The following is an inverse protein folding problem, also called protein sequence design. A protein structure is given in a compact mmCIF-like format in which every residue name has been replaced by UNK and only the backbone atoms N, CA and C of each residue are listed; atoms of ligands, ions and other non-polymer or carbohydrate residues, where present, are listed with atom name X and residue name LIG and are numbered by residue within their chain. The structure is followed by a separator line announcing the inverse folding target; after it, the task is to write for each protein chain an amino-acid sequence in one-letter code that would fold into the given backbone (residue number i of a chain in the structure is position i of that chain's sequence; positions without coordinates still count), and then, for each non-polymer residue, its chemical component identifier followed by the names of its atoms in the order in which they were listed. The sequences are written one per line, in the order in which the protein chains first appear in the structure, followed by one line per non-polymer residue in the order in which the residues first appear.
data_IF_095430492088
#
_entry.id   IF_095430492088
#
_cell.length_a   1.000
_cell.length_b   1.000
_cell.length_c   1.000
_cell.angle_alpha   90.00
_cell.angle_beta   90.00
_cell.angle_gamma   90.00
#
_symmetry.space_group_name_H-M   'P 1'
#
loop_
_entity.id
_entity.type
_entity.pdbx_description
1 polymer ?
#
# COMPACT_ATOMS: atom_id res chain seq x y z
N UNK A 1 28.76 -8.92 49.79
CA UNK A 1 27.47 -8.38 49.38
C UNK A 1 28.29 -7.04 49.36
N UNK A 2 28.88 -6.85 48.12
CA UNK A 2 29.21 -5.08 47.65
C UNK A 2 28.25 -4.16 46.94
N UNK A 3 27.58 -3.56 47.91
CA UNK A 3 26.19 -2.06 47.59
C UNK A 3 26.86 -0.96 46.58
N UNK A 4 26.78 -1.43 45.04
CA UNK A 4 27.43 -0.23 44.02
C UNK A 4 26.48 1.35 44.77
N UNK A 5 26.81 2.22 45.10
CA UNK A 5 26.59 3.68 45.80
C UNK A 5 26.75 4.20 44.16
N UNK A 6 24.95 4.37 43.37
CA UNK A 6 25.04 5.14 42.26
C UNK A 6 25.32 6.71 42.60
N UNK A 7 26.11 7.42 42.33
CA UNK A 7 26.07 8.59 42.86
C UNK A 7 25.40 9.33 42.03
N UNK A 8 24.48 10.38 43.33
CA UNK A 8 23.58 11.40 42.96
C UNK A 8 23.26 12.01 41.17
N UNK A 9 24.53 12.18 40.59
CA UNK A 9 25.02 13.02 39.62
C UNK A 9 24.76 11.41 38.45
N UNK A 10 24.67 10.46 38.74
CA UNK A 10 24.36 9.41 37.60
C UNK A 10 22.61 9.14 38.09
N UNK A 11 22.16 9.56 38.66
CA UNK A 11 20.58 9.47 38.79
C UNK A 11 19.95 10.75 38.26
N UNK A 12 20.14 11.51 38.34
CA UNK A 12 20.02 12.74 37.52
C UNK A 12 20.31 12.94 35.93
N UNK A 13 21.16 12.57 35.92
CA UNK A 13 21.17 12.02 34.45
C UNK A 13 20.12 10.99 33.71
N UNK A 14 20.34 10.19 33.99
CA UNK A 14 18.85 9.43 33.91
C UNK A 14 17.62 9.61 33.88
N UNK A 15 17.48 10.92 35.07
CA UNK A 15 15.91 11.25 34.99
C UNK A 15 15.53 12.24 34.26
N UNK A 16 17.20 12.68 33.53
CA UNK A 16 16.97 14.00 32.22
C UNK A 16 16.63 12.93 31.32
N UNK A 17 17.31 11.99 30.82
CA UNK A 17 16.99 11.23 29.55
C UNK A 17 16.00 10.32 29.95
N UNK A 18 15.34 9.87 30.26
CA UNK A 18 14.14 9.77 30.51
C UNK A 18 12.79 10.48 30.49
N UNK A 19 13.05 11.83 31.02
CA UNK A 19 12.00 13.30 30.47
C UNK A 19 12.36 13.61 29.11
N UNK A 20 13.32 13.44 28.43
CA UNK A 20 13.77 14.07 26.89
C UNK A 20 12.81 12.88 26.52
N UNK A 21 12.69 11.64 26.54
CA UNK A 21 12.64 10.59 25.87
C UNK A 21 11.23 10.48 25.80
N UNK A 22 10.52 10.78 27.03
CA UNK A 22 9.08 10.55 27.04
C UNK A 22 8.19 12.16 26.41
N UNK A 23 9.09 13.27 26.83
CA UNK A 23 8.51 14.43 25.65
C UNK A 23 8.63 14.11 24.39
N UNK A 24 9.72 13.62 23.81
CA UNK A 24 9.49 12.86 21.81
C UNK A 24 8.49 12.39 21.87
N UNK A 25 8.61 11.43 22.60
CA UNK A 25 7.18 10.19 22.55
C UNK A 25 5.97 10.95 22.39
N UNK A 26 5.43 11.76 23.42
CA UNK A 26 4.56 12.64 23.59
C UNK A 26 4.57 13.46 21.62
N UNK A 27 5.34 14.21 21.47
CA UNK A 27 5.32 14.90 20.68
C UNK A 27 5.22 14.08 19.42
N UNK A 28 5.61 12.60 19.21
CA UNK A 28 5.20 12.12 18.22
C UNK A 28 3.78 11.89 17.82
N UNK A 29 3.44 11.17 19.39
CA UNK A 29 1.88 11.32 19.16
C UNK A 29 1.17 12.35 18.77
N UNK A 30 1.31 13.52 19.24
CA UNK A 30 0.45 14.61 19.31
C UNK A 30 0.73 14.81 17.76
N UNK A 31 1.53 14.88 16.77
CA UNK A 31 1.78 14.88 15.52
C UNK A 31 1.14 13.84 14.59
N UNK A 32 0.78 12.83 14.97
CA UNK A 32 0.32 11.27 14.53
C UNK A 32 -0.98 11.90 15.03
N UNK A 33 -1.60 12.12 15.95
CA UNK A 33 -3.59 12.74 16.34
C UNK A 33 -3.42 13.49 14.89
N UNK A 34 -2.76 14.24 14.98
CA UNK A 34 -3.15 15.61 13.92
C UNK A 34 -3.37 15.50 12.57
N UNK A 35 -2.44 14.64 11.94
CA UNK A 35 -2.38 14.14 11.19
C UNK A 35 -3.98 13.06 10.55
N UNK A 36 -3.70 12.57 11.92
CA UNK A 36 -5.53 11.76 11.65
C UNK A 36 -6.56 12.31 11.62
N UNK A 37 -7.08 13.48 12.09
CA UNK A 37 -7.57 14.53 12.08
C UNK A 37 -7.84 15.49 10.81
N UNK A 38 -6.68 15.74 10.20
CA UNK A 38 -6.31 15.97 9.14
C UNK A 38 -7.13 15.61 7.80
N UNK A 39 -6.48 14.35 7.79
CA UNK A 39 -7.03 13.24 6.97
C UNK A 39 -8.31 13.13 6.90
N UNK A 40 -9.05 12.56 7.94
CA UNK A 40 -10.42 12.73 8.28
C UNK A 40 -11.15 13.95 7.61
N UNK A 41 -10.67 15.15 8.45
CA UNK A 41 -11.96 16.50 7.69
C UNK A 41 -11.90 16.41 6.18
N UNK A 42 -10.35 16.63 6.07
CA UNK A 42 -10.61 16.44 4.15
C UNK A 42 -11.06 15.39 3.31
N UNK A 43 -11.26 14.15 4.06
CA UNK A 43 -11.59 13.03 3.41
C UNK A 43 -13.26 13.24 3.38
N UNK A 44 -13.81 13.99 4.65
CA UNK A 44 -14.85 14.43 4.41
C UNK A 44 -15.49 15.29 3.66
N UNK A 45 -14.94 16.18 3.29
CA UNK A 45 -14.86 17.16 2.61
C UNK A 45 -15.06 17.03 1.19
N UNK A 46 -14.45 16.42 0.51
CA UNK A 46 -14.12 15.79 -0.35
C UNK A 46 -15.82 14.70 -0.66
N UNK A 47 -16.54 14.46 0.54
CA UNK A 47 -17.58 13.14 0.32
C UNK A 47 -18.48 14.46 0.36
N UNK A 48 -18.70 14.99 0.89
CA UNK A 48 -19.85 16.63 0.93
C UNK A 48 -19.44 17.02 -0.43
N UNK A 49 -18.93 17.33 -0.89
CA UNK A 49 -18.69 17.92 -2.28
C UNK A 49 -19.40 16.98 -3.53
N UNK A 50 -19.37 15.82 -3.27
CA UNK A 50 -19.68 15.16 -4.13
C UNK A 50 -20.94 14.03 -4.15
N UNK A 51 -21.69 14.48 -2.72
CA UNK A 51 -22.71 14.20 -1.99
C UNK A 51 -23.33 12.80 -1.45
N UNK A 52 -21.83 11.86 -1.08
CA UNK A 52 -21.98 10.95 -0.71
C UNK A 52 -22.12 11.06 1.05
N UNK A 53 -22.61 10.17 1.71
CA UNK A 53 -22.62 10.13 3.08
C UNK A 53 -21.42 10.12 3.40
N UNK A 54 -20.97 10.77 4.63
CA UNK A 54 -20.00 11.15 5.51
C UNK A 54 -19.03 9.45 6.28
N UNK A 55 -20.12 8.40 6.43
CA UNK A 55 -20.13 7.27 6.87
C UNK A 55 -19.48 5.77 5.79
N UNK A 56 -19.51 6.69 4.30
CA UNK A 56 -19.15 5.68 3.36
C UNK A 56 -17.81 5.71 3.46
N UNK A 57 -16.99 4.29 3.48
CA UNK A 57 -15.80 4.16 3.12
C UNK A 57 -15.05 4.72 2.48
N UNK A 58 -13.93 4.78 2.04
CA UNK A 58 -13.23 5.36 0.73
C UNK A 58 -12.65 4.58 -0.30
N UNK A 59 -12.88 3.22 0.75
CA UNK A 59 -12.64 1.80 -0.23
C UNK A 59 -14.10 1.31 -1.41
N UNK A 60 -15.26 1.74 -0.62
CA UNK A 60 -17.02 1.42 -1.38
C UNK A 60 -16.62 2.60 -2.19
N UNK A 61 -16.15 3.84 -1.90
CA UNK A 61 -16.18 4.81 -3.14
C UNK A 61 -15.45 4.89 -4.27
N UNK A 62 -14.24 4.12 -4.06
CA UNK A 62 -12.91 4.31 -4.74
C UNK A 62 -13.84 2.67 -5.76
N UNK A 63 -14.41 1.81 -5.64
CA UNK A 63 -14.72 0.55 -6.34
C UNK A 63 -16.16 1.10 -6.72
N UNK A 64 -16.80 2.22 -6.58
CA UNK A 64 -17.95 2.74 -7.09
C UNK A 64 -17.46 3.38 -8.02
N UNK A 65 -16.42 4.25 -7.87
CA UNK A 65 -16.04 5.01 -9.24
C UNK A 65 -14.97 4.15 -10.24
N UNK A 66 -14.83 3.05 -9.76
CA UNK A 66 -14.26 2.20 -10.47
C UNK A 66 -12.43 2.59 -10.61
N UNK A 67 -12.51 3.25 -9.48
CA UNK A 67 -10.73 3.18 -9.19
C UNK A 67 -10.01 2.52 -8.74
N UNK A 68 -8.91 1.60 -9.51
CA UNK A 68 -8.46 0.41 -8.50
C UNK A 68 -7.17 1.03 -7.20
N UNK A 69 -6.90 0.63 -6.77
CA UNK A 69 -5.56 0.66 -5.66
C UNK A 69 -4.18 0.88 -6.08
N UNK A 70 -3.39 2.02 -6.14
CA UNK A 70 -2.53 2.78 -6.93
C UNK A 70 -1.56 1.34 -6.57
N UNK A 71 -1.24 0.60 -5.51
CA UNK A 71 0.09 -0.61 -5.42
C UNK A 71 -0.40 -1.72 -6.80
N UNK A 72 -1.98 -2.29 -6.48
CA UNK A 72 -2.47 -3.44 -7.32
C UNK A 72 -1.98 -2.63 -8.82
N UNK A 73 -2.65 -1.60 -9.28
CA UNK A 73 -2.48 -0.90 -10.70
C UNK A 73 -0.95 -1.22 -11.54
N UNK A 74 0.00 -1.07 -10.42
CA UNK A 74 0.99 -0.65 -10.37
C UNK A 74 2.11 -1.96 -10.75
N UNK A 75 1.42 -2.51 -10.37
CA UNK A 75 1.61 -4.44 -10.21
C UNK A 75 1.20 -4.99 -11.58
N UNK A 76 -0.07 -4.72 -12.18
CA UNK A 76 -0.45 -5.00 -13.02
C UNK A 76 0.11 -4.22 -14.35
N UNK A 77 0.50 -3.16 -13.85
CA UNK A 77 1.20 -2.34 -15.23
C UNK A 77 2.90 -2.63 -15.05
N UNK A 78 3.26 -3.49 -14.35
CA UNK A 78 4.65 -3.91 -13.91
C UNK A 78 4.41 -5.43 -15.34
N UNK A 79 3.69 -6.07 -15.14
CA UNK A 79 3.68 -7.83 -15.21
C UNK A 79 3.51 -7.37 -17.47
N UNK A 80 2.75 -6.06 -16.98
CA UNK A 80 2.07 -5.71 -18.62
C UNK A 80 3.13 -5.16 -19.51
N UNK A 81 4.14 -4.50 -18.68
CA UNK A 81 5.49 -3.92 -19.44
C UNK A 81 6.54 -5.29 -19.37
N UNK A 82 6.48 -6.29 -18.96
CA UNK A 82 7.21 -7.42 -18.79
C UNK A 82 6.64 -8.38 -19.85
N UNK A 83 5.43 -8.69 -20.00
CA UNK A 83 4.91 -9.16 -21.28
C UNK A 83 5.36 -8.65 -22.48
N UNK A 84 4.78 -7.76 -22.40
CA UNK A 84 5.12 -6.84 -23.76
C UNK A 84 6.86 -7.06 -24.19
N UNK A 85 7.23 -6.78 -23.55
CA UNK A 85 9.15 -6.88 -23.61
C UNK A 85 9.53 -8.33 -23.65
N UNK A 86 8.94 -9.58 -23.24
CA UNK A 86 9.25 -10.53 -23.83
C UNK A 86 8.22 -10.71 -25.31
N UNK A 87 7.54 -10.51 -25.73
CA UNK A 87 7.36 -10.91 -26.87
C UNK A 87 8.36 -9.67 -28.11
N UNK A 88 8.52 -9.23 -27.87
CA UNK A 88 9.84 -8.49 -29.16
C UNK A 88 10.87 -9.16 -28.88
N UNK A 89 11.08 -10.05 -29.98
CA UNK A 89 12.85 -10.79 -30.25
C UNK A 89 13.79 -9.42 -29.24
N UNK A 90 14.36 -8.73 -30.00
CA UNK A 90 15.20 -7.79 -29.16
C UNK A 90 14.87 -7.78 -27.73
N UNK A 91 13.92 -6.79 -27.21
CA UNK A 91 13.89 -6.88 -25.74
C UNK A 91 13.80 -7.93 -24.82
N UNK A 92 13.56 -9.07 -25.57
CA UNK A 92 13.53 -10.56 -24.88
C UNK A 92 15.01 -10.72 -24.86
N UNK A 93 15.69 -10.52 -25.76
CA UNK A 93 17.25 -11.06 -25.59
C UNK A 93 17.96 -10.25 -24.29
N UNK A 94 17.40 -8.91 -24.23
CA UNK A 94 18.42 -7.85 -23.27
C UNK A 94 17.31 -8.32 -22.21
N UNK A 95 16.54 -8.29 -22.05
CA UNK A 95 15.72 -9.26 -20.60
C UNK A 95 16.99 -10.43 -19.73
N UNK A 96 17.03 -11.48 -20.72
CA UNK A 96 17.86 -12.47 -20.36
C UNK A 96 19.30 -11.85 -19.84
N UNK A 97 19.71 -11.15 -20.87
CA UNK A 97 21.24 -10.82 -20.34
C UNK A 97 21.23 -9.79 -19.28
N UNK A 98 19.96 -9.23 -18.91
CA UNK A 98 20.16 -8.51 -17.58
C UNK A 98 19.75 -8.85 -16.38
N UNK A 99 19.02 -10.01 -16.67
CA UNK A 99 18.11 -10.96 -15.58
C UNK A 99 18.92 -10.98 -14.42
N UNK A 100 20.80 -11.15 -14.61
CA UNK A 100 20.80 -11.25 -13.22
C UNK A 100 21.44 -9.80 -12.31
N UNK A 101 21.01 -8.74 -13.01
CA UNK A 101 21.33 -7.54 -12.40
C UNK A 101 20.22 -7.09 -10.84
N UNK A 102 20.75 -6.70 -10.21
CA UNK A 102 20.34 -6.82 -8.44
C UNK A 102 19.02 -6.29 -8.83
N UNK A 103 18.86 -4.68 -9.33
CA UNK A 103 17.53 -3.75 -9.78
C UNK A 103 16.52 -4.44 -11.24
N UNK A 104 17.12 -5.29 -11.37
CA UNK A 104 16.24 -6.14 -12.66
C UNK A 104 14.63 -6.34 -12.53
N UNK A 105 14.24 -5.81 -13.91
CA UNK A 105 12.51 -5.79 -13.77
C UNK A 105 12.03 -7.42 -13.57
N UNK A 106 12.78 -9.09 -13.89
CA UNK A 106 12.80 -9.83 -13.34
C UNK A 106 12.38 -9.92 -11.83
N UNK A 107 13.44 -9.14 -11.10
CA UNK A 107 13.65 -9.35 -9.99
C UNK A 107 12.11 -8.55 -8.99
N UNK A 108 11.88 -7.73 -9.51
CA UNK A 108 10.61 -6.61 -9.19
C UNK A 108 9.39 -7.15 -9.59
N UNK A 109 9.01 -8.41 -10.65
CA UNK A 109 7.86 -9.50 -10.40
C UNK A 109 8.34 -10.69 -9.90
N UNK A 110 9.42 -11.20 -9.14
CA UNK A 110 9.44 -12.19 -8.37
C UNK A 110 8.95 -11.82 -7.03
N UNK A 111 9.49 -10.40 -6.90
CA UNK A 111 8.49 -9.86 -5.56
C UNK A 111 6.92 -9.49 -5.45
N UNK A 112 6.60 -9.41 -6.51
CA UNK A 112 5.28 -9.25 -6.50
C UNK A 112 5.03 -10.92 -6.29
N UNK A 113 5.25 -11.78 -6.41
CA UNK A 113 4.79 -13.35 -6.29
C UNK A 113 4.59 -13.06 -4.53
N UNK A 114 5.19 -12.83 -3.28
CA UNK A 114 5.23 -12.21 -2.47
C UNK A 114 3.82 -11.90 -1.90
N UNK A 115 3.52 -10.59 -2.58
CA UNK A 115 2.16 -9.81 -2.24
C UNK A 115 1.04 -10.79 -2.47
N UNK A 116 0.66 -11.60 -4.02
CA UNK A 116 -0.45 -12.57 -4.15
C UNK A 116 -0.34 -14.01 -4.10
N UNK A 117 0.78 -14.33 -3.18
CA UNK A 117 0.97 -15.88 -2.24
C UNK A 117 0.97 -16.58 -3.54
N UNK A 118 1.75 -16.40 -4.28
CA UNK A 118 1.41 -17.53 -5.76
C UNK A 118 2.89 -18.43 -5.73
N UNK A 119 3.00 -19.74 -6.13
CA UNK A 119 4.03 -20.76 -6.34
C UNK A 119 4.55 -20.74 -7.32
N UNK A 120 4.14 -19.97 -8.24
CA UNK A 120 4.40 -19.80 -9.63
C UNK A 120 5.82 -19.32 -9.83
N UNK A 121 7.12 -20.05 -10.35
CA UNK A 121 8.06 -19.80 -10.70
C UNK A 121 8.31 -18.74 -11.79
N UNK A 122 7.25 -19.27 -12.72
CA UNK A 122 7.90 -18.38 -14.43
C UNK A 122 7.45 -17.59 -14.35
N UNK A 123 7.77 -16.63 -14.59
CA UNK A 123 7.54 -15.17 -14.86
C UNK A 123 6.43 -14.46 -15.37
N UNK A 124 6.75 -15.62 -16.61
CA UNK A 124 5.24 -15.28 -17.80
C UNK A 124 3.66 -15.63 -17.09
N UNK A 125 3.71 -16.80 -15.88
CA UNK A 125 2.80 -17.48 -15.72
C UNK A 125 2.39 -16.36 -14.06
N UNK A 126 3.16 -16.03 -13.89
CA UNK A 126 2.94 -15.31 -12.58
C UNK A 126 2.38 -13.78 -13.09
N UNK A 127 3.23 -13.09 -13.86
CA UNK A 127 2.40 -11.94 -15.00
C UNK A 127 1.00 -11.97 -14.75
N UNK A 128 0.67 -13.28 -15.45
CA UNK A 128 -0.62 -12.96 -16.01
C UNK A 128 -1.79 -13.57 -14.88
N UNK A 129 -1.42 -14.54 -13.81
CA UNK A 129 -1.98 -14.77 -12.68
C UNK A 129 -2.27 -13.26 -11.67
N UNK A 130 -1.35 -12.62 -11.51
CA UNK A 130 -1.07 -11.45 -11.15
C UNK A 130 -2.01 -10.75 -11.06
N UNK A 131 -2.46 -10.53 -12.98
CA UNK A 131 -3.17 -9.74 -13.32
C UNK A 131 -4.68 -10.05 -13.54
N UNK A 132 -4.67 -11.98 -13.46
CA UNK A 132 -6.00 -12.09 -13.00
C UNK A 132 -6.54 -12.03 -11.94
N UNK A 133 -5.36 -11.93 -10.88
CA UNK A 133 -5.66 -11.41 -9.27
C UNK A 133 -5.91 -9.77 -9.14
N UNK A 134 -5.58 -9.09 -9.21
CA UNK A 134 -5.90 -7.78 -9.44
C UNK A 134 -7.55 -8.02 -10.43
N UNK A 135 -7.49 -8.15 -11.19
CA UNK A 135 -9.13 -7.84 -11.96
C UNK A 135 -10.17 -8.72 -11.40
N UNK A 136 -10.24 -10.43 -10.84
CA UNK A 136 -11.26 -10.63 -10.27
C UNK A 136 -10.91 -10.07 -8.89
N UNK A 137 -10.27 -9.88 -7.94
CA UNK A 137 -10.22 -8.63 -6.57
C UNK A 137 -11.27 -7.88 -7.28
N UNK A 138 -10.83 -7.01 -7.53
CA UNK A 138 -11.78 -5.85 -7.96
C UNK A 138 -13.01 -5.88 -8.13
N UNK A 139 -13.16 -6.74 -9.07
CA UNK A 139 -14.60 -7.17 -9.60
C UNK A 139 -15.64 -7.74 -8.27
N UNK A 140 -14.71 -8.26 -7.46
CA UNK A 140 -15.31 -9.48 -6.17
C UNK A 140 -15.94 -8.15 -4.99
N UNK A 141 -14.89 -7.21 -5.24
CA UNK A 141 -15.16 -6.22 -4.32
C UNK A 141 -16.35 -5.42 -4.46
N UNK A 142 -16.90 -5.16 -5.66
CA UNK A 142 -17.86 -4.23 -6.29
C UNK A 142 -18.91 -4.95 -6.61
N UNK A 143 -18.73 -6.75 -6.71
CA UNK A 143 -20.41 -7.19 -7.05
C UNK A 143 -20.71 -7.13 -5.56
N UNK A 144 -19.73 -7.71 -4.34
CA UNK A 144 -20.07 -8.58 -3.38
C UNK A 144 -20.79 -7.34 -1.81
N UNK A 145 -20.39 -6.16 -2.52
CA UNK A 145 -21.10 -5.21 -1.27
C UNK A 145 -22.11 -4.26 -2.22
N UNK A 146 -23.10 -4.32 -1.38
CA UNK A 146 -24.57 -3.45 -1.25
C UNK A 146 -24.45 -2.07 -2.03
N UNK A 147 -23.49 -1.45 -0.70
CA UNK A 147 -23.26 -0.35 -0.80
C UNK A 147 -22.75 0.39 -1.87
N UNK A 148 -21.60 -0.30 -2.47
CA UNK A 148 -20.92 0.10 -3.73
C UNK A 148 -21.90 0.17 -4.58
N UNK A 149 -22.90 -0.88 -5.09
CA UNK A 149 -24.24 -1.09 -6.23
C UNK A 149 -24.45 0.57 -5.86
N UNK A 150 -25.31 0.75 -4.71
CA UNK A 150 -25.98 2.01 -4.27
C UNK A 150 -25.57 3.43 -4.83
N UNK A 151 -24.43 3.61 -4.21
CA UNK A 151 -23.03 4.76 -4.94
C UNK A 151 -22.95 4.46 -6.62
N UNK A 152 -22.47 3.15 -7.11
CA UNK A 152 -22.83 3.36 -8.41
C UNK A 152 -23.97 3.94 -9.46
N UNK A 153 -25.52 3.57 -8.70
CA UNK A 153 -26.31 4.39 -9.01
C UNK A 153 -26.29 6.11 -9.03
N UNK A 154 -25.68 6.47 -8.18
CA UNK A 154 -25.00 7.98 -7.87
C UNK A 154 -24.44 8.62 -8.90
N UNK A 155 -23.53 7.62 -9.05
CA UNK A 155 -22.35 8.42 -9.90
C UNK A 155 -22.97 8.16 -11.37
N UNK A 156 -23.70 6.91 -12.19
CA UNK A 156 -23.82 6.49 -13.21
C UNK A 156 -25.38 7.46 -14.19
N UNK A 157 -26.12 8.04 -12.68
CA UNK A 157 -27.02 9.29 -13.06
C UNK A 157 -26.11 10.52 -14.03
#
# INVERSE_FOLDING_TARGET
MVWYSISEDEREHEAEDENEHEAEVEDEHENKHERLTLKRTEGNLVKFMIGVPTRCRTTDLLCAVKIEPTIKRLDALKCDFYLRLRKNVYTNELLDEVKQLENSLSNEIMEIKTTYDTNESELDKLCSITKYHVKSEFKAMKLNNPKVAELIKIFDT
#
